data_IF_439292343736
#
_entry.id   IF_439292343736
#
_cell.length_a   1.000
_cell.length_b   1.000
_cell.length_c   1.000
_cell.angle_alpha   90.00
_cell.angle_beta   90.00
_cell.angle_gamma   90.00
#
_symmetry.space_group_name_H-M   'P 1'
#
loop_
_entity.id
_entity.type
_entity.pdbx_description
1 polymer ?
#
# COMPACT_ATOMS: atom_id res chain seq x y z
N UNK A 1 56.99 -8.22 -12.17
CA UNK A 1 56.23 -9.11 -11.02
C UNK A 1 56.57 -7.77 -9.61
N UNK A 2 55.31 -7.61 -9.40
CA UNK A 2 53.65 -7.52 -9.00
C UNK A 2 52.91 -5.55 -8.54
N UNK A 3 52.69 -5.86 -9.94
CA UNK A 3 51.61 -4.57 -9.69
C UNK A 3 50.11 -4.35 -8.86
N UNK A 4 50.72 -4.36 -7.25
CA UNK A 4 49.45 -4.34 -6.39
C UNK A 4 49.10 -2.72 -6.52
N UNK A 5 48.71 -2.36 -7.93
CA UNK A 5 48.21 -1.56 -7.90
C UNK A 5 46.54 -1.70 -6.94
N UNK A 6 46.38 -1.01 -5.42
CA UNK A 6 45.15 -1.32 -4.47
C UNK A 6 43.78 -0.40 -5.17
N UNK A 7 42.61 -0.72 -5.69
CA UNK A 7 41.96 -0.01 -6.09
C UNK A 7 41.25 1.24 -5.27
N UNK A 8 41.19 2.14 -6.43
CA UNK A 8 40.88 3.62 -5.35
C UNK A 8 39.66 3.59 -4.52
N UNK A 9 39.74 4.05 -3.66
CA UNK A 9 38.70 3.60 -2.51
C UNK A 9 37.60 4.71 -2.97
N UNK A 10 36.37 4.26 -3.65
CA UNK A 10 34.99 5.23 -3.77
C UNK A 10 34.73 6.17 -2.59
N UNK A 11 34.73 7.78 -3.05
CA UNK A 11 34.52 8.34 -2.19
C UNK A 11 33.28 8.55 -1.44
N UNK A 12 32.91 8.33 0.29
CA UNK A 12 31.39 7.96 0.64
C UNK A 12 30.34 8.86 0.13
N UNK A 13 30.54 9.88 -0.49
CA UNK A 13 29.55 11.43 -1.04
C UNK A 13 29.18 10.75 -2.19
N UNK A 14 30.00 10.08 -3.15
CA UNK A 14 29.62 9.15 -4.58
C UNK A 14 28.06 8.28 -4.64
N UNK A 15 28.27 7.57 -3.53
CA UNK A 15 26.97 6.21 -3.65
C UNK A 15 25.94 7.04 -2.19
N UNK A 16 25.74 8.45 -1.34
CA UNK A 16 24.54 8.98 -1.17
C UNK A 16 23.92 10.17 -2.42
N UNK A 17 24.77 9.96 -3.61
CA UNK A 17 24.16 11.10 -4.48
C UNK A 17 23.81 9.91 -5.82
N UNK A 18 24.74 9.08 -5.89
CA UNK A 18 23.68 7.99 -6.79
C UNK A 18 22.40 7.44 -6.21
N UNK A 19 22.52 6.81 -4.88
CA UNK A 19 21.26 6.97 -4.08
C UNK A 19 19.72 7.68 -4.31
N UNK A 20 20.08 9.03 -4.12
CA UNK A 20 19.54 10.24 -4.01
C UNK A 20 19.12 10.17 -5.63
N UNK A 21 19.71 10.27 -6.93
CA UNK A 21 19.64 9.91 -8.02
C UNK A 21 18.84 8.98 -8.53
N UNK A 22 19.11 7.66 -8.29
CA UNK A 22 17.92 6.50 -8.40
C UNK A 22 16.61 6.82 -7.76
N UNK A 23 16.22 7.00 -6.26
CA UNK A 23 14.96 7.10 -5.84
C UNK A 23 14.35 8.54 -6.31
N UNK A 24 15.04 9.56 -6.56
CA UNK A 24 14.82 10.90 -6.36
C UNK A 24 14.13 11.05 -8.32
N UNK A 25 15.10 10.40 -9.13
CA UNK A 25 14.12 10.40 -10.38
C UNK A 25 13.24 9.16 -10.33
N UNK A 26 13.25 8.27 -9.71
CA UNK A 26 11.43 7.47 -9.49
C UNK A 26 10.52 7.98 -8.83
N UNK A 27 10.38 9.14 -8.34
CA UNK A 27 9.37 10.08 -7.41
C UNK A 27 9.43 11.19 -8.40
N UNK A 28 10.57 12.07 -8.92
CA UNK A 28 10.48 13.30 -9.05
C UNK A 28 10.39 13.50 -10.88
N UNK A 29 10.70 13.16 -11.12
CA UNK A 29 11.29 13.00 -12.96
C UNK A 29 9.99 13.23 -13.93
N UNK A 30 8.92 12.09 -13.49
CA UNK A 30 7.49 12.85 -14.27
C UNK A 30 6.67 11.87 -13.42
N UNK A 31 5.36 12.07 -13.96
CA UNK A 31 3.93 11.30 -13.29
C UNK A 31 4.23 10.07 -14.07
N UNK A 32 4.60 9.65 -15.43
CA UNK A 32 4.94 8.52 -16.08
C UNK A 32 5.64 7.69 -15.31
N UNK A 33 6.74 8.16 -14.92
CA UNK A 33 8.05 7.28 -13.87
C UNK A 33 7.29 6.50 -12.93
N UNK A 34 6.94 7.95 -12.05
CA UNK A 34 5.91 7.54 -10.88
C UNK A 34 4.77 6.61 -11.09
N UNK A 35 4.15 6.65 -11.76
CA UNK A 35 3.16 5.37 -12.48
C UNK A 35 3.78 4.23 -12.46
N UNK A 36 4.64 4.01 -13.62
CA UNK A 36 5.43 2.82 -13.36
C UNK A 36 6.37 2.09 -12.78
N UNK A 37 6.39 2.92 -11.78
CA UNK A 37 7.89 2.74 -10.55
C UNK A 37 5.96 2.84 -8.81
N UNK A 38 5.30 3.25 -9.06
CA UNK A 38 4.50 2.97 -7.70
C UNK A 38 3.36 2.32 -8.02
N UNK A 39 2.61 2.68 -9.05
CA UNK A 39 1.12 2.84 -9.37
C UNK A 39 0.49 3.59 -8.99
N UNK A 40 1.25 4.67 -8.69
CA UNK A 40 0.66 6.52 -8.26
C UNK A 40 1.21 7.67 -9.19
N UNK A 41 0.63 8.35 -9.71
CA UNK A 41 0.97 9.88 -9.65
C UNK A 41 1.86 10.53 -8.61
N UNK A 42 2.69 11.71 -9.15
CA UNK A 42 3.43 12.26 -7.94
C UNK A 42 2.61 12.93 -6.66
N UNK A 43 1.36 13.72 -7.25
CA UNK A 43 0.34 14.61 -6.64
C UNK A 43 0.09 12.80 -5.10
N UNK A 44 -0.43 12.20 -5.87
CA UNK A 44 -1.13 11.41 -5.32
C UNK A 44 0.05 9.98 -4.02
N UNK A 45 1.39 10.57 -4.24
CA UNK A 45 2.06 9.52 -3.79
C UNK A 45 2.77 11.33 -2.82
N UNK A 46 2.60 12.27 -2.80
CA UNK A 46 2.43 13.02 -2.05
C UNK A 46 1.55 13.51 -0.69
N UNK A 47 0.27 13.49 -1.35
CA UNK A 47 -0.65 13.00 -0.28
C UNK A 47 -0.50 12.05 0.70
N UNK A 48 0.13 11.17 -0.09
CA UNK A 48 -0.01 9.41 0.64
C UNK A 48 1.31 9.57 1.88
N UNK A 49 2.49 10.12 1.71
CA UNK A 49 3.43 10.70 2.91
C UNK A 49 3.07 12.00 3.49
N UNK A 50 2.25 12.76 3.12
CA UNK A 50 1.78 13.57 3.74
C UNK A 50 0.65 12.94 4.97
N UNK A 51 -0.41 12.36 4.85
CA UNK A 51 -1.10 11.28 5.49
C UNK A 51 0.03 10.28 6.55
N UNK A 52 1.04 10.03 5.83
CA UNK A 52 1.23 9.10 6.83
C UNK A 52 2.16 9.62 7.49
N UNK A 53 2.64 10.56 7.32
CA UNK A 53 3.98 11.67 8.50
C UNK A 53 2.63 12.21 9.89
N UNK A 54 1.48 12.90 9.35
CA UNK A 54 0.60 13.60 10.19
C UNK A 54 -0.25 12.48 11.20
N UNK A 55 -0.60 11.29 10.41
CA UNK A 55 -1.81 10.96 10.53
C UNK A 55 -1.37 9.62 11.66
N UNK A 56 -0.19 9.25 10.60
CA UNK A 56 0.27 7.64 11.23
C UNK A 56 1.47 7.90 11.81
N UNK A 57 1.82 9.23 12.03
CA UNK A 57 3.10 9.68 12.59
C UNK A 57 4.38 8.64 12.13
N UNK A 58 4.32 8.61 10.78
CA UNK A 58 5.77 7.76 10.41
C UNK A 58 6.75 9.11 10.18
N UNK A 59 7.99 9.18 11.00
CA UNK A 59 8.99 9.99 10.88
C UNK A 59 10.44 9.78 10.13
N UNK A 60 10.27 10.44 9.72
CA UNK A 60 12.00 9.77 8.70
C UNK A 60 13.43 9.51 9.96
N UNK A 61 13.92 8.95 9.44
CA UNK A 61 15.69 8.46 10.43
C UNK A 61 16.89 9.16 9.55
N UNK A 62 17.24 8.80 10.66
CA UNK A 62 18.73 9.63 10.64
C UNK A 62 19.17 9.53 8.81
N UNK A 63 18.72 8.55 8.28
CA UNK A 63 19.74 7.82 7.01
C UNK A 63 18.89 8.00 5.49
N UNK A 64 17.26 7.81 6.32
CA UNK A 64 16.35 7.23 5.65
C UNK A 64 14.98 8.18 5.51
N UNK A 65 14.63 9.21 4.38
CA UNK A 65 13.26 10.09 4.52
C UNK A 65 12.15 9.40 4.44
N UNK A 66 11.00 9.97 5.10
CA UNK A 66 9.55 8.94 4.52
C UNK A 66 9.28 8.50 3.49
N UNK A 67 9.96 9.72 2.36
CA UNK A 67 9.41 9.15 0.49
C UNK A 67 10.15 7.99 0.14
N UNK A 68 11.38 7.73 0.93
CA UNK A 68 12.41 6.78 0.33
C UNK A 68 11.66 5.73 1.06
N UNK A 69 11.38 5.68 2.00
CA UNK A 69 11.08 4.04 3.10
C UNK A 69 9.48 3.98 2.30
N UNK A 70 8.71 5.19 1.97
CA UNK A 70 7.22 4.47 1.25
C UNK A 70 7.47 4.03 -0.23
N UNK A 71 8.43 5.08 -1.19
CA UNK A 71 8.66 5.06 -2.41
C UNK A 71 9.47 3.18 -1.87
N UNK A 72 10.42 2.58 -1.47
CA UNK A 72 10.81 1.27 -0.92
C UNK A 72 9.53 0.44 -0.92
N UNK A 73 8.96 0.71 0.12
CA UNK A 73 7.30 -0.19 0.16
C UNK A 73 6.27 -0.45 -1.30
N UNK A 74 6.16 0.75 -1.88
CA UNK A 74 5.45 0.79 -2.84
C UNK A 74 6.02 -0.10 -4.22
N UNK A 75 7.44 0.33 -4.23
CA UNK A 75 8.27 -0.33 -5.30
C UNK A 75 8.01 -2.22 -5.19
N UNK A 76 8.23 -2.49 -3.51
CA UNK A 76 7.84 -4.09 -3.84
C UNK A 76 6.37 -4.23 -4.18
N UNK A 77 5.15 -3.51 -3.44
CA UNK A 77 3.90 -4.27 -3.96
C UNK A 77 3.86 -3.82 -5.75
N UNK A 78 4.33 -3.09 -6.06
CA UNK A 78 3.79 -2.62 -7.26
C UNK A 78 4.17 -3.64 -8.11
N UNK A 79 5.30 -4.46 -8.25
CA UNK A 79 6.30 -5.45 -8.96
C UNK A 79 6.78 -6.48 -8.23
N UNK A 80 5.86 -6.98 -7.28
CA UNK A 80 6.12 -8.21 -6.28
C UNK A 80 7.90 -8.61 -6.40
N UNK A 81 8.71 -7.48 -6.16
CA UNK A 81 10.34 -7.46 -6.17
C UNK A 81 10.48 -7.60 -4.78
N UNK A 82 11.86 -8.92 -4.85
CA UNK A 82 12.40 -9.39 -3.91
C UNK A 82 13.38 -8.19 -2.93
N UNK A 83 13.05 -8.37 -1.74
CA UNK A 83 14.47 -7.51 -1.17
C UNK A 83 15.63 -7.23 -1.38
N UNK A 84 16.15 -8.09 -2.26
CA UNK A 84 17.72 -8.07 -3.12
C UNK A 84 17.63 -7.22 -4.10
N UNK A 85 16.23 -6.94 -4.92
CA UNK A 85 16.34 -6.11 -5.86
C UNK A 85 16.48 -5.05 -5.48
N UNK A 86 15.65 -4.31 -4.62
CA UNK A 86 15.60 -3.20 -3.69
C UNK A 86 17.12 -2.40 -3.10
N UNK A 87 17.77 -3.55 -2.52
CA UNK A 87 18.65 -3.76 -1.65
C UNK A 87 19.65 -2.81 -3.23
N UNK A 88 20.01 -3.49 -4.06
CA UNK A 88 20.59 -2.40 -5.81
C UNK A 88 20.20 -1.07 -5.87
N UNK A 89 19.05 -1.19 -5.84
CA UNK A 89 18.04 0.28 -6.48
C UNK A 89 18.29 1.23 -5.54
N UNK A 90 18.15 1.22 -4.09
CA UNK A 90 18.02 1.80 -3.11
C UNK A 90 19.53 1.89 -2.37
N UNK A 91 20.14 1.07 -3.24
CA UNK A 91 21.71 0.75 -1.89
C UNK A 91 21.91 0.95 -1.18
N UNK A 92 20.59 0.32 -0.21
CA UNK A 92 19.99 0.19 1.31
C UNK A 92 20.87 -1.62 1.79
N UNK A 93 21.01 -1.68 2.94
CA UNK A 93 21.07 -3.14 3.39
C UNK A 93 20.19 -4.03 3.47
N UNK A 94 19.79 -5.20 3.06
CA UNK A 94 18.66 -5.82 2.84
C UNK A 94 17.89 -5.65 4.69
N UNK A 95 18.56 -5.79 5.77
CA UNK A 95 18.39 -5.21 6.90
C UNK A 95 17.30 -3.91 7.05
N UNK A 96 17.95 -3.22 6.50
CA UNK A 96 17.23 -1.86 5.96
C UNK A 96 15.88 -1.55 5.56
N UNK A 97 15.52 -2.24 4.27
CA UNK A 97 15.25 -2.48 3.43
C UNK A 97 13.42 -3.63 4.23
N UNK A 98 14.08 -4.17 4.95
CA UNK A 98 13.28 -5.46 5.47
C UNK A 98 12.25 -3.96 6.63
N UNK A 99 13.45 -3.71 7.91
CA UNK A 99 12.79 -2.89 8.61
C UNK A 99 11.70 -1.79 8.05
N UNK A 100 11.94 -0.90 6.86
CA UNK A 100 11.15 -0.04 6.32
C UNK A 100 10.17 -0.18 5.82
N UNK A 101 10.13 -1.54 5.44
CA UNK A 101 8.99 -2.18 4.55
C UNK A 101 7.68 -2.51 5.86
N UNK A 102 8.62 -3.00 6.83
CA UNK A 102 7.61 -3.41 8.03
C UNK A 102 6.87 -2.17 8.82
N UNK A 103 7.96 -1.03 9.35
CA UNK A 103 7.60 0.54 9.56
C UNK A 103 6.46 0.63 8.67
N UNK A 104 6.68 0.95 7.54
CA UNK A 104 5.50 1.49 6.94
C UNK A 104 4.26 0.94 6.24
N UNK A 105 4.85 -0.56 6.82
CA UNK A 105 3.19 -1.91 6.82
C UNK A 105 2.30 -1.17 7.81
N UNK A 106 2.94 -1.20 8.95
CA UNK A 106 2.88 -0.66 10.63
C UNK A 106 1.77 0.28 10.26
N UNK A 107 2.39 2.00 9.69
CA UNK A 107 2.01 2.89 9.26
C UNK A 107 0.83 3.08 8.40
N UNK A 108 0.89 2.20 7.52
CA UNK A 108 -0.15 2.15 6.77
C UNK A 108 -1.76 1.15 7.64
N UNK A 109 -1.15 0.47 8.03
CA UNK A 109 -2.02 -0.39 8.97
C UNK A 109 -3.03 0.69 9.76
N UNK A 110 -2.38 1.76 10.86
CA UNK A 110 -2.85 2.29 11.77
C UNK A 110 -3.64 3.92 10.45
N UNK A 111 -2.99 4.25 9.36
CA UNK A 111 -3.13 5.36 8.59
C UNK A 111 -5.35 4.81 8.34
N UNK A 112 -5.14 3.15 8.04
CA UNK A 112 -6.60 2.08 7.38
C UNK A 112 -7.46 2.18 8.77
N UNK A 113 -7.06 2.51 9.72
CA UNK A 113 -7.78 2.38 11.22
C UNK A 113 -8.10 3.49 11.40
N UNK A 114 -7.39 4.91 11.08
CA UNK A 114 -7.67 6.26 11.53
C UNK A 114 -8.97 6.45 10.90
N UNK A 115 -8.46 6.52 9.17
CA UNK A 115 -9.79 6.87 8.14
C UNK A 115 -10.67 5.65 8.26
N UNK A 116 -10.84 4.75 8.44
CA UNK A 116 -12.14 3.76 8.78
C UNK A 116 -12.55 4.26 10.38
N UNK A 117 -12.24 5.34 11.07
CA UNK A 117 -13.10 6.11 12.31
C UNK A 117 -13.82 7.17 11.74
N UNK A 118 -13.37 7.65 10.89
CA UNK A 118 -14.25 8.64 10.00
C UNK A 118 -15.26 8.65 9.08
N UNK A 119 -15.05 7.00 9.00
CA UNK A 119 -16.61 6.99 7.96
C UNK A 119 -17.77 6.73 8.47
N UNK A 120 -18.11 8.52 8.61
CA UNK A 120 -19.92 8.63 8.87
C UNK A 120 -20.52 8.49 7.75
N UNK A 121 -20.58 7.24 7.56
CA UNK A 121 -21.88 6.44 6.72
C UNK A 121 -21.75 5.22 7.14
N UNK A 122 -22.68 4.54 7.05
CA UNK A 122 -22.67 2.92 7.64
C UNK A 122 -21.64 1.54 6.85
N UNK A 123 -20.78 2.35 6.16
CA UNK A 123 -19.99 1.54 5.51
C UNK A 123 -18.90 1.03 6.04
N UNK A 124 -18.95 -0.48 6.22
CA UNK A 124 -17.59 -1.27 6.79
C UNK A 124 -17.34 -1.94 5.35
N UNK A 125 -15.82 -2.15 6.00
CA UNK A 125 -14.71 -3.23 4.92
C UNK A 125 -14.63 -4.46 6.08
N UNK A 126 -15.35 -5.28 5.21
CA UNK A 126 -14.65 -7.15 5.41
C UNK A 126 -13.77 -7.68 4.53
N UNK A 127 -12.31 -7.56 5.26
CA UNK A 127 -11.16 -8.32 4.48
C UNK A 127 -11.35 -9.82 4.74
N UNK A 128 -11.01 -10.08 3.72
CA UNK A 128 -11.07 -11.77 3.54
C UNK A 128 -9.73 -12.45 2.52
N UNK A 129 -8.46 -12.50 3.24
CA UNK A 129 -6.99 -13.10 2.77
C UNK A 129 -7.17 -14.57 2.14
N UNK A 130 -6.58 -14.72 0.83
CA UNK A 130 -6.17 -15.88 0.70
C UNK A 130 -6.88 -16.22 -0.69
N UNK A 131 -7.28 -14.95 -1.09
CA UNK A 131 -8.37 -15.43 -2.54
C UNK A 131 -7.34 -14.82 -3.54
N UNK A 132 -7.61 -14.91 -5.00
CA UNK A 132 -7.21 -14.79 -6.29
C UNK A 132 -7.92 -13.29 -6.54
N UNK A 133 -7.53 -12.68 -6.56
CA UNK A 133 -8.13 -11.23 -7.29
C UNK A 133 -9.00 -10.66 -8.49
N UNK A 134 -9.24 -12.38 -8.82
CA UNK A 134 -10.44 -12.48 -9.62
C UNK A 134 -11.64 -13.46 -9.30
N UNK A 135 -11.65 -13.84 -8.03
CA UNK A 135 -12.65 -14.24 -7.54
C UNK A 135 -14.06 -13.58 -7.53
N UNK A 136 -14.96 -14.49 -7.60
CA UNK A 136 -16.29 -13.69 -7.54
C UNK A 136 -16.64 -13.62 -6.26
N UNK A 137 -16.78 -11.83 -6.00
CA UNK A 137 -17.75 -11.71 -4.80
C UNK A 137 -19.10 -12.88 -4.19
N UNK A 138 -19.77 -13.43 -4.93
CA UNK A 138 -20.34 -14.14 -4.71
C UNK A 138 -20.13 -15.66 -3.59
N UNK A 139 -18.89 -15.94 -4.29
CA UNK A 139 -18.02 -16.35 -3.63
C UNK A 139 -17.25 -15.96 -2.19
N UNK A 140 -16.78 -14.91 -2.17
CA UNK A 140 -16.37 -14.79 -1.07
C UNK A 140 -16.89 -14.15 -0.22
N UNK A 141 -18.47 -13.96 -0.41
CA UNK A 141 -19.23 -13.54 0.56
C UNK A 141 -20.14 -15.32 1.24
N UNK A 142 -19.56 -16.32 0.68
CA UNK A 142 -20.72 -17.44 0.76
C UNK A 142 -19.07 -18.02 2.18
N UNK A 143 -18.09 -17.64 1.86
CA UNK A 143 -16.76 -17.91 2.50
C UNK A 143 -16.50 -17.52 3.86
N UNK A 144 -17.24 -15.56 3.39
CA UNK A 144 -16.84 -14.70 4.90
C UNK A 144 -18.24 -15.02 5.53
N UNK A 145 -19.51 -15.53 5.71
CA UNK A 145 -20.70 -15.75 6.10
C UNK A 145 -20.45 -17.63 7.11
N UNK A 146 -19.84 -18.25 6.04
CA UNK A 146 -19.57 -19.66 6.67
C UNK A 146 -18.20 -19.99 7.77
N UNK A 147 -17.56 -18.89 8.28
CA UNK A 147 -16.61 -18.72 9.14
C UNK A 147 -17.07 -18.97 10.32
N UNK A 148 -16.62 -19.89 11.66
CA UNK A 148 -16.70 -20.13 12.99
C UNK A 148 -17.01 -18.20 13.72
N UNK A 149 -16.19 -17.24 13.25
CA UNK A 149 -15.77 -15.80 13.36
C UNK A 149 -15.96 -14.99 11.94
N UNK A 150 -17.34 -15.68 11.32
CA UNK A 150 -17.29 -15.38 9.75
C UNK A 150 -17.91 -13.92 10.12
N UNK A 151 -18.20 -12.79 9.03
CA UNK A 151 -19.09 -11.83 8.87
C UNK A 151 -20.42 -12.43 9.18
N UNK A 152 -20.78 -11.59 10.17
CA UNK A 152 -22.13 -11.42 11.06
C UNK A 152 -23.25 -9.86 10.54
N UNK A 153 -24.45 -10.62 10.25
CA UNK A 153 -25.52 -9.91 10.40
C UNK A 153 -26.49 -9.48 11.45
N UNK A 154 -26.32 -8.13 12.50
CA UNK A 154 -27.04 -8.34 13.34
C UNK A 154 -28.70 -8.83 13.13
N UNK A 155 -29.33 -9.65 13.65
CA UNK A 155 -30.99 -10.22 13.60
C UNK A 155 -32.02 -8.80 13.63
N UNK A 156 -32.29 -8.99 12.07
CA UNK A 156 -33.03 -7.69 11.82
C UNK A 156 -32.60 -6.71 10.98
N UNK A 157 -31.18 -6.92 10.75
CA UNK A 157 -31.00 -5.72 9.79
C UNK A 157 -29.81 -6.20 8.63
N UNK A 158 -30.26 -5.78 7.88
CA UNK A 158 -29.43 -6.00 6.34
C UNK A 158 -28.27 -5.16 6.02
N UNK A 159 -27.21 -5.33 5.36
CA UNK A 159 -26.10 -4.55 5.09
C UNK A 159 -26.42 -4.32 2.87
N UNK A 160 -26.03 -3.66 2.51
CA UNK A 160 -26.56 -3.13 1.59
C UNK A 160 -25.11 -2.94 0.88
N UNK A 161 -25.10 -4.21 -0.39
CA UNK A 161 -24.00 -4.81 -1.49
C UNK A 161 -23.99 -3.99 -2.61
N UNK A 162 -22.86 -3.95 -3.09
CA UNK A 162 -22.49 -3.84 -4.67
C UNK A 162 -23.21 -4.81 -5.56
N UNK A 163 -24.29 -4.34 -6.66
CA UNK A 163 -24.61 -4.71 -7.35
C UNK A 163 -24.06 -6.42 -8.08
N UNK A 164 -22.70 -6.60 -7.72
CA UNK A 164 -21.94 -7.72 -7.65
C UNK A 164 -22.62 -8.97 -6.98
N UNK A 165 -23.19 -8.80 -5.75
CA UNK A 165 -23.57 -9.44 -4.77
C UNK A 165 -24.85 -10.43 -5.01
N UNK A 166 -25.13 -11.23 -3.99
CA UNK A 166 -25.91 -11.91 -4.56
C UNK A 166 -27.01 -11.68 -3.25
N UNK A 167 -28.34 -11.40 -3.51
CA UNK A 167 -29.38 -10.87 -2.11
C UNK A 167 -29.78 -12.22 -1.42
N UNK A 168 -29.11 -12.48 -0.57
CA UNK A 168 -29.37 -13.21 1.12
C UNK A 168 -29.81 -12.65 2.26
N UNK A 169 -30.22 -13.67 2.89
CA UNK A 169 -30.32 -13.03 4.51
C UNK A 169 -29.22 -11.91 4.90
N UNK A 170 -29.56 -11.33 5.62
CA UNK A 170 -28.60 -10.07 5.90
C UNK A 170 -28.16 -9.64 4.91
N UNK A 171 -27.91 -9.54 3.64
CA UNK A 171 -27.28 -8.60 2.76
C UNK A 171 -28.18 -8.16 1.45
N UNK A 172 -28.47 -7.08 0.77
CA UNK A 172 -28.95 -7.16 -0.61
C UNK A 172 -28.68 -6.17 -1.51
N UNK A 173 -27.80 -6.71 -2.31
CA UNK A 173 -27.52 -5.85 -3.50
C UNK A 173 -28.48 -5.01 -4.50
N UNK A 174 -27.94 -3.58 -4.62
CA UNK A 174 -28.47 -2.95 -5.59
C UNK A 174 -29.21 -2.99 -6.98
N UNK A 175 -30.20 -3.07 -6.85
CA UNK A 175 -31.46 -3.52 -8.53
C UNK A 175 -30.14 -2.86 -9.57
N UNK A 176 -30.05 -3.43 -10.30
CA UNK A 176 -28.95 -3.33 -11.63
C UNK A 176 -30.05 -2.98 -12.26
N UNK A 177 -29.66 -1.42 -12.65
CA UNK A 177 -30.67 -0.30 -13.62
C UNK A 177 -31.26 0.78 -12.92
N UNK A 178 -30.89 1.25 -11.80
CA UNK A 178 -31.58 2.16 -11.32
C UNK A 178 -30.38 3.00 -9.83
N UNK A 179 -30.18 3.86 -10.62
CA UNK A 179 -29.19 4.68 -9.84
C UNK A 179 -30.16 5.40 -8.66
N UNK A 180 -29.80 5.04 -7.51
CA UNK A 180 -30.55 5.64 -6.21
C UNK A 180 -29.84 7.11 -6.16
N UNK A 181 -29.89 8.02 -6.68
CA UNK A 181 -29.52 9.25 -6.24
C UNK A 181 -29.79 9.39 -4.57
N UNK A 182 -28.67 9.07 -3.93
CA UNK A 182 -28.82 9.38 -2.14
C UNK A 182 -28.48 11.03 -2.03
N UNK A 183 -29.41 12.32 -2.29
CA UNK A 183 -29.14 13.23 -2.14
C UNK A 183 -28.41 13.53 -0.69
N UNK A 184 -27.41 14.11 -0.53
CA UNK A 184 -26.06 14.52 0.69
C UNK A 184 -27.25 15.33 1.94
#
# INVERSE_FOLDING_TARGET
MNNNKRLPHTPPDTRHRIRELAYFRMIHESDLVCRQSMRMDRRTFAILCHLLRNVAGLSSTEIVDVEEMVAMFLHILAHDVKNRVIQREFVRSGETVSRHFNIVLLAVLRLYEELIKETCSGDFVYVLTGWEGSAADSRILRDAISRENGLQVPKGYYYLCDAGYPNVEGFLAQYRGQRYHLQE
#
